data_IF_187677172015
#
_entry.id   IF_187677172015
#
_cell.length_a   1.000
_cell.length_b   1.000
_cell.length_c   1.000
_cell.angle_alpha   90.00
_cell.angle_beta   90.00
_cell.angle_gamma   90.00
#
_symmetry.space_group_name_H-M   'P 1'
#
loop_
_entity.id
_entity.type
_entity.pdbx_description
1 polymer ?
#
# COMPACT_ATOMS: atom_id res chain seq x y z
N UNK A 1 -10.78 6.88 -1.82
CA UNK A 1 -9.73 7.11 -2.17
C UNK A 1 -9.30 8.55 -2.13
N UNK A 2 -8.00 8.64 -1.33
CA UNK A 2 -7.36 10.63 -1.40
C UNK A 2 -6.28 10.43 -2.48
N UNK A 3 -5.23 9.56 -2.57
CA UNK A 3 -3.74 9.74 -3.39
C UNK A 3 -3.59 7.94 -3.70
N UNK A 4 -3.03 7.71 -3.92
CA UNK A 4 -2.53 6.79 -4.55
C UNK A 4 -1.20 6.52 -5.24
N UNK A 5 0.13 6.06 -5.16
CA UNK A 5 1.45 5.91 -6.72
C UNK A 5 2.43 5.20 -6.08
N UNK A 6 3.03 4.73 -7.43
CA UNK A 6 3.96 3.90 -6.68
C UNK A 6 5.33 4.77 -6.24
N UNK A 7 6.21 4.17 -5.21
CA UNK A 7 7.37 4.82 -4.73
C UNK A 7 8.79 4.52 -5.59
N UNK A 8 8.84 3.15 -5.91
CA UNK A 8 9.75 2.63 -6.41
C UNK A 8 9.37 0.93 -6.72
N UNK A 9 10.36 0.62 -8.02
CA UNK A 9 10.30 -0.75 -8.24
C UNK A 9 11.26 -1.57 -7.81
N UNK A 10 11.13 -2.63 -7.15
CA UNK A 10 12.10 -3.89 -6.50
C UNK A 10 12.55 -4.77 -7.76
N UNK A 11 11.46 -5.36 -8.40
CA UNK A 11 11.69 -6.13 -9.36
C UNK A 11 10.70 -6.06 -10.47
N UNK A 12 10.92 -7.53 -11.68
CA UNK A 12 10.02 -6.94 -12.86
C UNK A 12 8.25 -7.34 -12.23
N UNK A 13 8.51 -7.89 -11.26
CA UNK A 13 6.61 -7.90 -10.87
C UNK A 13 6.64 -7.73 -9.61
N UNK A 14 7.17 -6.60 -8.80
CA UNK A 14 7.46 -6.17 -7.41
C UNK A 14 7.68 -4.81 -7.31
N UNK A 15 6.75 -4.04 -6.70
CA UNK A 15 7.01 -2.44 -6.23
C UNK A 15 6.89 -2.22 -5.03
N UNK A 16 6.94 -0.79 -4.36
CA UNK A 16 6.68 -0.15 -2.76
C UNK A 16 5.84 0.67 -3.48
N UNK A 17 4.50 0.88 -2.70
CA UNK A 17 3.28 1.98 -3.08
C UNK A 17 3.01 2.70 -1.93
N UNK A 18 2.40 3.64 -2.36
CA UNK A 18 1.61 4.78 -1.09
C UNK A 18 0.16 4.26 -1.35
N UNK A 19 -0.64 4.20 -0.61
CA UNK A 19 -2.19 4.43 -0.84
C UNK A 19 -2.70 5.11 0.34
N UNK A 20 -3.76 5.83 0.06
CA UNK A 20 -4.38 6.67 1.43
C UNK A 20 -6.19 6.66 0.72
N UNK A 21 -7.11 6.64 2.18
CA UNK A 21 -8.15 6.17 1.99
C UNK A 21 -9.05 7.86 3.00
N UNK A 22 -10.22 7.86 2.47
CA UNK A 22 -11.03 8.73 3.73
C UNK A 22 -11.76 7.90 4.33
N UNK A 23 -11.77 8.47 5.91
CA UNK A 23 -12.65 7.81 7.09
C UNK A 23 -13.91 8.56 7.25
N UNK A 24 -15.21 7.84 7.50
CA UNK A 24 -16.06 8.38 7.81
C UNK A 24 -15.92 9.35 9.01
N UNK A 25 -16.43 10.47 9.45
CA UNK A 25 -16.23 11.05 10.79
C UNK A 25 -16.91 10.68 11.95
N UNK A 26 -16.36 10.46 13.04
CA UNK A 26 -15.39 11.34 13.71
C UNK A 26 -13.44 10.57 13.75
N UNK A 27 -13.63 9.25 12.39
CA UNK A 27 -12.54 8.66 12.37
C UNK A 27 -10.87 9.47 11.55
N UNK A 28 -10.01 9.59 11.64
CA UNK A 28 -8.93 10.07 10.90
C UNK A 28 -8.77 9.29 9.72
N UNK A 29 -8.27 9.69 8.42
CA UNK A 29 -7.84 9.08 7.56
C UNK A 29 -6.81 8.50 7.72
N UNK A 30 -6.54 7.15 7.25
CA UNK A 30 -5.56 6.30 6.48
C UNK A 30 -4.80 6.47 5.60
N UNK A 31 -3.52 5.83 5.94
CA UNK A 31 -2.48 5.49 4.84
C UNK A 31 -1.75 4.64 5.00
N UNK A 32 -1.20 4.01 4.09
CA UNK A 32 -0.83 2.63 3.68
C UNK A 32 0.99 2.84 3.24
N UNK A 33 1.93 2.29 3.19
CA UNK A 33 3.15 1.76 2.21
C UNK A 33 2.83 0.55 2.21
N UNK A 34 2.94 -0.23 1.27
CA UNK A 34 3.18 -1.48 0.69
C UNK A 34 3.91 -1.86 -0.22
N UNK A 35 4.07 -2.92 0.18
CA UNK A 35 5.21 -3.83 -0.78
C UNK A 35 4.67 -4.81 -1.74
N UNK A 36 4.18 -4.62 -2.76
CA UNK A 36 3.17 -5.49 -3.62
C UNK A 36 4.16 -6.49 -4.74
N UNK A 37 3.45 -7.66 -4.62
CA UNK A 37 3.93 -8.46 -6.18
C UNK A 37 2.81 -9.25 -6.55
N UNK A 38 2.97 -9.19 -8.23
CA UNK A 38 2.12 -9.88 -8.96
C UNK A 38 2.20 -10.83 -9.87
N UNK A 39 1.63 -11.95 -9.60
CA UNK A 39 2.08 -13.30 -10.54
C UNK A 39 0.86 -13.61 -11.40
N UNK A 40 1.12 -13.81 -12.92
CA UNK A 40 0.41 -14.87 -13.66
C UNK A 40 0.29 -16.30 -13.32
N UNK A 41 -0.58 -16.96 -13.13
CA UNK A 41 -0.58 -18.13 -12.93
C UNK A 41 -1.63 -18.99 -14.22
N UNK A 42 -0.70 -19.03 -15.59
CA UNK A 42 -1.32 -19.80 -16.50
C UNK A 42 -2.92 -18.51 -17.03
N UNK A 43 -3.73 -19.16 -16.83
CA UNK A 43 -5.36 -18.47 -16.50
C UNK A 43 -5.69 -17.45 -15.45
N UNK A 44 -4.99 -17.68 -14.95
CA UNK A 44 -5.09 -16.78 -13.15
C UNK A 44 -3.86 -15.88 -12.99
N UNK A 45 -4.40 -14.80 -12.18
CA UNK A 45 -3.72 -14.22 -11.56
C UNK A 45 -3.48 -13.67 -10.06
N UNK A 46 -2.69 -13.69 -9.55
CA UNK A 46 -2.40 -13.47 -7.55
C UNK A 46 -1.82 -11.78 -7.88
N UNK A 47 -2.28 -11.63 -7.02
CA UNK A 47 -1.66 -10.17 -6.57
C UNK A 47 -1.57 -9.91 -5.03
N UNK A 48 -0.25 -9.38 -4.35
CA UNK A 48 -0.96 -10.01 -3.02
C UNK A 48 0.49 -8.74 -2.20
N UNK A 49 0.09 -8.32 -1.51
CA UNK A 49 0.69 -6.91 -1.14
C UNK A 49 0.56 -6.69 0.74
N UNK A 50 1.74 -6.17 1.32
CA UNK A 50 1.76 -6.60 3.08
C UNK A 50 2.28 -4.96 3.37
N UNK A 51 2.12 -4.17 4.28
CA UNK A 51 2.82 -3.04 4.89
C UNK A 51 4.36 -3.49 4.98
N UNK A 52 5.03 -2.06 4.51
CA UNK A 52 6.58 -2.02 4.48
C UNK A 52 6.99 -0.36 5.57
N UNK A 53 8.02 -0.65 5.94
CA UNK A 53 8.54 0.88 6.43
C UNK A 53 9.03 1.40 4.82
N UNK A 54 9.47 2.58 4.54
CA UNK A 54 9.78 3.37 3.50
C UNK A 54 10.23 4.41 4.57
N UNK A 55 11.60 5.08 4.55
CA UNK A 55 12.20 5.90 5.28
C UNK A 55 11.47 7.64 4.77
N UNK A 56 11.53 7.60 3.44
CA UNK A 56 10.81 8.84 2.92
C UNK A 56 9.64 8.69 2.99
N UNK A 57 8.92 8.05 3.41
CA UNK A 57 7.07 8.09 3.62
C UNK A 57 6.74 7.76 4.67
N UNK A 58 7.37 8.84 6.20
CA UNK A 58 7.19 8.29 7.41
C UNK A 58 5.27 8.33 7.82
N UNK A 59 5.11 8.43 9.03
CA UNK A 59 3.47 8.51 9.26
C UNK A 59 3.15 10.07 9.17
N UNK A 60 2.28 10.65 8.37
CA UNK A 60 1.30 11.47 8.30
C UNK A 60 0.86 12.03 9.83
N UNK A 61 1.10 13.25 10.48
CA UNK A 61 0.08 13.84 11.86
C UNK A 61 -1.36 13.76 11.13
N UNK A 62 -1.93 13.72 10.30
CA UNK A 62 -3.71 14.26 9.39
C UNK A 62 -3.70 12.83 9.08
N UNK A 63 -2.98 11.83 9.16
CA UNK A 63 -3.22 10.37 8.69
C UNK A 63 -3.12 9.03 10.27
N UNK A 64 -3.45 8.26 10.27
CA UNK A 64 -3.29 6.70 10.95
C UNK A 64 -2.40 6.15 9.93
N UNK A 65 -0.93 5.76 10.07
CA UNK A 65 -0.48 5.07 9.39
C UNK A 65 -1.07 3.46 9.84
N UNK A 66 -1.98 2.83 8.91
CA UNK A 66 -2.18 1.25 9.53
C UNK A 66 -1.47 0.60 8.58
N UNK A 67 -1.80 -0.57 9.12
CA UNK A 67 -1.02 -1.97 8.69
C UNK A 67 -1.71 -3.36 8.11
N UNK A 68 -1.18 -3.66 6.68
CA UNK A 68 -2.03 -4.30 5.75
C UNK A 68 -1.09 -5.64 6.43
N UNK A 69 -1.39 -6.77 7.12
CA UNK A 69 -0.54 -7.97 7.24
C UNK A 69 -0.46 -8.92 6.14
N UNK A 70 -1.73 -9.18 5.78
CA UNK A 70 -1.78 -9.86 4.49
C UNK A 70 -3.11 -9.08 3.41
N UNK A 71 -2.36 -8.90 2.37
CA UNK A 71 -3.72 -8.27 1.71
C UNK A 71 -3.54 -9.55 -0.09
N UNK A 72 -4.62 -9.50 -0.70
CA UNK A 72 -4.40 -9.57 -2.10
C UNK A 72 -5.76 -10.68 -2.44
#
# INVERSE_FOLDING_TARGET
>A
MIETYDIARLTVNADVGYYSWKCPSPLKNRDFVTMRSWLPLGNDYMIINYSVKHPQHPPKKDYVRAVSLLTG
#
